data_IF_844798079063
#
_entry.id   IF_844798079063
#
_cell.length_a   1.000
_cell.length_b   1.000
_cell.length_c   1.000
_cell.angle_alpha   90.00
_cell.angle_beta   90.00
_cell.angle_gamma   90.00
#
_symmetry.space_group_name_H-M   'P 1'
#
loop_
_entity.id
_entity.type
_entity.pdbx_description
1 polymer ?
#
# COMPACT_ATOMS: atom_id res chain seq x y z
N UNK A 1 -6.20 28.84 -6.42
CA UNK A 1 -5.92 27.49 -5.77
C UNK A 1 -6.80 26.52 -5.73
N UNK A 2 -7.11 26.01 -6.16
CA UNK A 2 -8.19 25.16 -6.36
C UNK A 2 -8.18 24.05 -5.24
N UNK A 3 -9.52 23.79 -4.99
CA UNK A 3 -9.66 22.97 -4.04
C UNK A 3 -9.17 21.83 -4.03
N UNK A 4 -9.00 20.81 -3.33
CA UNK A 4 -8.29 19.71 -4.03
C UNK A 4 -9.52 18.57 -3.26
N UNK A 5 -10.20 17.86 -3.81
CA UNK A 5 -11.57 17.33 -3.04
C UNK A 5 -10.54 16.55 -1.85
N UNK A 6 -10.85 16.56 -0.80
CA UNK A 6 -10.56 15.82 0.55
C UNK A 6 -11.23 14.39 0.28
N UNK A 7 -10.28 13.67 -0.19
CA UNK A 7 -10.28 12.38 -0.51
C UNK A 7 -10.72 11.41 0.91
N UNK A 8 -12.20 11.82 1.18
CA UNK A 8 -13.08 11.24 2.57
C UNK A 8 -13.13 9.70 2.34
N UNK A 9 -12.04 9.21 2.50
CA UNK A 9 -12.05 7.34 2.23
C UNK A 9 -13.09 7.24 3.83
N UNK A 10 -14.19 6.30 3.33
CA UNK A 10 -15.03 5.77 4.60
C UNK A 10 -13.98 5.12 5.50
N UNK A 11 -14.60 5.15 6.66
CA UNK A 11 -13.93 4.37 8.00
C UNK A 11 -14.49 3.01 7.80
N UNK A 12 -15.27 2.43 6.83
CA UNK A 12 -15.88 1.32 6.58
C UNK A 12 -15.41 0.59 4.94
N UNK A 13 -14.97 -0.55 4.79
CA UNK A 13 -14.74 -1.18 3.63
C UNK A 13 -16.30 -1.04 2.95
N UNK A 14 -16.23 -0.94 1.76
CA UNK A 14 -17.30 -1.11 0.59
C UNK A 14 -17.44 -2.92 0.82
N UNK A 15 -18.43 -3.24 0.05
CA UNK A 15 -18.44 -4.83 -0.19
C UNK A 15 -17.50 -5.25 -1.30
N UNK A 16 -17.64 -4.41 -1.91
CA UNK A 16 -16.10 -4.80 -2.96
C UNK A 16 -14.72 -5.06 -2.51
N UNK A 17 -14.20 -3.88 -1.70
CA UNK A 17 -13.17 -4.12 -0.69
C UNK A 17 -13.03 -5.20 0.08
N UNK A 18 -14.35 -5.23 0.70
CA UNK A 18 -14.05 -6.61 1.54
C UNK A 18 -14.58 -7.99 0.69
N UNK A 19 -14.65 -7.93 -0.04
CA UNK A 19 -14.45 -9.16 -1.20
C UNK A 19 -12.72 -8.84 -1.57
N UNK A 20 -12.77 -8.34 -2.14
CA UNK A 20 -10.89 -8.31 -2.42
C UNK A 20 -9.90 -8.56 -1.34
N UNK A 21 -10.23 -8.28 -0.06
CA UNK A 21 -9.62 -8.31 1.45
C UNK A 21 -9.91 -9.89 1.66
N UNK A 22 -11.16 -10.22 1.73
CA UNK A 22 -11.35 -11.60 1.89
C UNK A 22 -10.61 -12.65 1.17
N UNK A 23 -10.48 -12.13 -0.51
CA UNK A 23 -9.99 -12.97 -1.20
C UNK A 23 -8.55 -13.56 -1.25
N UNK A 24 -7.86 -12.70 -0.80
CA UNK A 24 -6.30 -12.55 -0.31
C UNK A 24 -5.95 -13.30 0.25
N UNK A 25 -6.49 -14.16 1.25
CA UNK A 25 -6.43 -15.41 2.26
C UNK A 25 -5.99 -16.50 1.45
N UNK A 26 -6.70 -16.53 0.23
CA UNK A 26 -6.13 -17.58 -0.81
C UNK A 26 -4.77 -17.07 -1.30
N UNK A 27 -3.59 -17.52 -1.07
CA UNK A 27 -2.46 -16.80 -1.83
C UNK A 27 -2.31 -16.93 -3.30
N UNK A 28 -3.65 -17.89 -3.79
CA UNK A 28 -3.47 -17.82 -5.74
C UNK A 28 -4.13 -16.97 -5.75
N UNK A 29 -4.87 -15.63 -5.08
CA UNK A 29 -6.25 -15.12 -5.36
C UNK A 29 -5.86 -13.50 -5.01
N UNK A 30 -4.37 -13.51 -4.10
CA UNK A 30 -4.21 -11.94 -3.99
C UNK A 30 -4.55 -10.87 -5.12
N UNK A 31 -4.86 -10.31 -4.41
CA UNK A 31 -5.47 -8.80 -5.08
C UNK A 31 -4.41 -7.76 -5.32
N UNK A 32 -3.36 -8.00 -4.74
CA UNK A 32 -2.14 -7.00 -4.76
C UNK A 32 -1.19 -6.71 -6.61
N UNK A 33 -1.48 -5.50 -6.86
CA UNK A 33 -0.75 -5.19 -8.25
C UNK A 33 0.47 -5.14 -7.68
N UNK A 34 1.33 -4.74 -9.15
CA UNK A 34 2.73 -4.32 -8.89
C UNK A 34 2.91 -3.79 -10.07
N UNK A 35 3.83 -2.89 -9.73
CA UNK A 35 4.36 -1.91 -11.20
C UNK A 35 5.64 -2.35 -11.23
N UNK A 36 6.20 -2.52 -12.26
CA UNK A 36 7.53 -2.58 -12.88
C UNK A 36 7.76 -1.07 -13.74
N UNK A 37 8.98 -0.67 -13.27
CA UNK A 37 9.55 0.40 -14.03
C UNK A 37 11.49 0.10 -14.32
N UNK A 38 11.26 0.52 -15.63
CA UNK A 38 12.84 0.83 -16.33
C UNK A 38 13.10 2.21 -16.48
N UNK A 39 14.11 2.53 -14.93
CA UNK A 39 14.96 3.81 -15.88
C UNK A 39 16.13 3.84 -16.57
N UNK A 40 15.97 4.82 -17.02
CA UNK A 40 17.51 5.70 -17.13
C UNK A 40 19.12 5.57 -16.92
N UNK A 41 18.59 5.84 -15.26
CA UNK A 41 19.24 5.97 -14.10
C UNK A 41 19.30 5.33 -12.39
N UNK A 42 20.16 4.85 -12.11
CA UNK A 42 19.73 4.75 -10.50
C UNK A 42 18.59 5.50 -9.83
N UNK A 43 17.76 4.85 -9.09
CA UNK A 43 16.60 5.59 -8.42
C UNK A 43 17.29 6.50 -7.42
N UNK A 44 17.31 7.67 -7.02
CA UNK A 44 17.64 8.12 -5.66
C UNK A 44 16.73 8.08 -4.64
N UNK A 45 16.76 6.60 -3.83
CA UNK A 45 15.85 6.17 -2.40
C UNK A 45 15.60 7.19 -1.73
N UNK A 46 16.48 8.16 -1.27
CA UNK A 46 15.87 9.22 -0.13
C UNK A 46 14.59 10.06 -0.76
N UNK A 47 15.36 10.26 -2.20
CA UNK A 47 14.40 11.52 -2.63
C UNK A 47 12.75 10.36 -2.88
N UNK A 48 12.96 9.49 -2.97
CA UNK A 48 11.69 8.55 -3.43
C UNK A 48 10.78 8.87 -1.76
N UNK A 49 11.46 8.13 -0.96
CA UNK A 49 11.35 7.98 0.31
C UNK A 49 10.45 9.29 0.80
N UNK A 50 11.06 10.86 0.33
CA UNK A 50 10.88 11.84 1.11
C UNK A 50 9.13 12.19 0.16
N UNK A 51 9.18 11.55 -1.19
CA UNK A 51 8.11 11.54 -1.97
C UNK A 51 6.58 11.31 -1.38
N UNK A 52 7.21 9.82 -1.23
CA UNK A 52 6.22 8.77 -0.51
C UNK A 52 5.84 9.28 0.68
N UNK A 53 6.54 10.41 1.34
CA UNK A 53 5.81 10.50 2.81
C UNK A 53 5.04 12.18 2.39
N UNK A 54 5.76 12.70 1.53
CA UNK A 54 4.97 14.05 1.07
C UNK A 54 3.66 13.88 0.62
N UNK A 55 3.09 12.56 -0.05
CA UNK A 55 2.14 12.31 -1.23
C UNK A 55 1.09 11.97 0.19
N UNK A 56 1.27 10.71 1.60
CA UNK A 56 0.70 9.99 2.36
C UNK A 56 -0.68 11.49 2.86
N UNK A 57 -0.33 12.45 2.87
CA UNK A 57 -1.62 13.34 3.32
C UNK A 57 -2.99 13.36 2.52
N UNK A 58 -2.62 13.38 1.31
CA UNK A 58 -3.34 12.95 0.08
C UNK A 58 -4.07 11.94 -0.15
N UNK A 59 -3.78 10.84 0.53
CA UNK A 59 -4.39 9.27 0.39
C UNK A 59 -4.06 8.62 1.89
N UNK A 60 -4.72 8.92 3.17
CA UNK A 60 -4.49 8.24 4.26
C UNK A 60 -4.57 6.91 4.34
N UNK A 61 -5.26 6.32 3.16
CA UNK A 61 -5.55 4.85 3.18
C UNK A 61 -4.32 4.23 3.55
N UNK A 62 -3.10 4.56 2.91
CA UNK A 62 -1.83 4.49 2.43
C UNK A 62 -1.14 3.76 3.91
N UNK A 63 -1.66 4.76 5.11
CA UNK A 63 -1.34 4.58 6.66
C UNK A 63 -2.31 3.80 7.23
N UNK A 64 -2.76 3.29 7.01
CA UNK A 64 -4.62 2.29 7.52
C UNK A 64 -3.95 0.91 7.29
N UNK A 65 -4.36 0.11 8.42
CA UNK A 65 -4.50 -1.19 8.56
C UNK A 65 -6.40 -1.64 8.19
N UNK A 66 -6.36 -2.71 7.88
CA UNK A 66 -7.70 -3.52 8.02
C UNK A 66 -7.60 -4.06 9.60
N UNK A 67 -8.54 -3.95 9.83
CA UNK A 67 -9.08 -4.50 11.96
C UNK A 67 -10.27 -5.26 11.82
N UNK A 68 -10.11 -6.38 12.00
CA UNK A 68 -11.44 -7.23 12.52
C UNK A 68 -12.66 -6.63 13.36
N UNK A 69 -13.55 -6.99 12.99
CA UNK A 69 -14.74 -6.53 13.95
C UNK A 69 -15.13 -7.47 14.87
N UNK A 70 -15.54 -7.36 15.83
CA UNK A 70 -15.84 -8.08 17.02
C UNK A 70 -17.13 -9.06 16.63
N UNK A 71 -18.22 -8.47 15.64
CA UNK A 71 -19.16 -9.55 14.97
C UNK A 71 -18.73 -9.85 13.63
N UNK A 72 -19.39 -11.25 12.92
CA UNK A 72 -19.22 -11.83 11.85
C UNK A 72 -20.15 -10.81 11.28
N UNK A 73 -20.67 -9.98 11.18
CA UNK A 73 -21.66 -9.84 9.95
C UNK A 73 -21.11 -8.10 10.35
N UNK A 74 -20.33 -7.72 10.56
CA UNK A 74 -20.42 -6.10 10.99
C UNK A 74 -18.53 -5.92 9.63
N UNK A 75 -18.76 -4.62 8.87
CA UNK A 75 -18.31 -4.77 7.98
C UNK A 75 -16.77 -4.42 8.37
N UNK A 76 -15.88 -4.65 7.39
CA UNK A 76 -14.41 -4.29 7.98
C UNK A 76 -14.04 -3.09 7.76
N UNK A 77 -13.17 -2.54 8.89
CA UNK A 77 -12.98 -1.28 8.99
C UNK A 77 -11.71 -0.51 9.00
N UNK A 78 -10.86 0.10 8.24
CA UNK A 78 -9.84 0.93 8.38
C UNK A 78 -9.70 1.67 9.52
N UNK A 79 -8.37 1.30 10.17
CA UNK A 79 -7.77 1.97 11.30
C UNK A 79 -6.42 2.44 10.87
N UNK A 80 -5.65 4.03 11.43
CA UNK A 80 -4.59 4.27 11.35
C UNK A 80 -3.81 3.15 12.24
N UNK A 81 -2.60 2.56 11.44
CA UNK A 81 -1.71 1.65 11.98
C UNK A 81 -0.76 2.61 12.48
N UNK A 82 -0.52 2.36 14.07
CA UNK A 82 0.00 3.15 15.12
C UNK A 82 1.51 2.66 14.90
N UNK A 83 1.94 1.29 14.27
CA UNK A 83 3.15 0.78 13.77
C UNK A 83 3.39 1.28 12.52
N UNK A 84 2.69 1.96 12.21
CA UNK A 84 2.92 2.67 10.29
C UNK A 84 4.84 2.61 10.59
N UNK A 85 5.40 2.41 9.43
CA UNK A 85 7.06 2.90 9.43
C UNK A 85 7.09 2.78 7.92
N UNK A 86 7.34 4.44 7.24
CA UNK A 86 7.35 3.88 5.90
C UNK A 86 9.02 3.36 5.21
N UNK A 87 9.80 3.44 6.24
CA UNK A 87 11.15 2.14 5.92
C UNK A 87 10.34 0.86 6.11
N UNK A 88 9.67 0.55 6.31
CA UNK A 88 8.85 -0.78 5.90
C UNK A 88 8.22 -1.17 4.56
N UNK A 89 8.12 -0.16 3.90
CA UNK A 89 6.84 0.16 2.69
C UNK A 89 8.18 0.89 1.75
N UNK A 90 9.35 1.24 1.58
CA UNK A 90 10.33 1.73 0.83
C UNK A 90 11.84 0.98 1.16
N UNK A 91 12.27 -0.51 0.26
CA UNK A 91 13.04 -1.05 0.47
C UNK A 91 14.26 -1.03 -0.40
N UNK A 92 15.35 -1.24 0.07
CA UNK A 92 16.39 -1.56 -1.21
C UNK A 92 16.71 -3.04 -0.92
N UNK A 93 16.73 -3.48 -2.22
CA UNK A 93 17.00 -4.87 -2.22
C UNK A 93 18.09 -4.92 -3.46
N UNK A 94 18.51 -5.79 -3.78
CA UNK A 94 19.57 -5.75 -4.54
C UNK A 94 19.56 -7.59 -5.11
N UNK A 95 19.62 -7.24 -6.21
CA UNK A 95 19.62 -8.98 -6.57
C UNK A 95 20.92 -9.45 -6.33
N UNK A 96 20.76 -10.78 -5.94
CA UNK A 96 22.84 -11.60 -6.07
C UNK A 96 22.55 -11.47 -6.95
N UNK A 97 24.19 -11.57 -7.06
CA UNK A 97 25.12 -12.00 -8.44
C UNK A 97 25.04 -13.13 -8.99
N UNK A 98 24.85 -12.82 -10.23
CA UNK A 98 25.49 -12.39 -11.63
C UNK A 98 24.36 -11.36 -11.80
N UNK A 99 23.06 -11.77 -11.37
CA UNK A 99 22.12 -10.55 -12.22
C UNK A 99 21.86 -10.85 -13.01
N UNK A 100 21.95 -11.98 -14.12
CA UNK A 100 22.01 -12.29 -15.59
C UNK A 100 20.40 -12.59 -15.77
N UNK A 101 19.94 -13.20 -16.92
CA UNK A 101 18.77 -13.36 -17.50
C UNK A 101 18.60 -14.40 -16.72
N UNK A 102 19.37 -15.60 -16.58
CA UNK A 102 18.94 -17.21 -16.10
C UNK A 102 18.85 -17.00 -14.49
N UNK A 103 19.01 -16.47 -13.47
CA UNK A 103 18.41 -15.68 -12.58
C UNK A 103 16.78 -16.06 -11.99
#
# INVERSE_FOLDING_TARGET
MSDMPTNHFEPTMSDEEALMWRIGADPWLDPSGSLLALLDRPVDLDLLRRKVAAGIPSMPRLVERVVDTARPFEALRWEIDPDFDLTNHVLEVAVPAPGDRRA
#
